data_IF_406823110680
#
_entry.id   IF_406823110680
#
_cell.length_a   1.000
_cell.length_b   1.000
_cell.length_c   1.000
_cell.angle_alpha   90.00
_cell.angle_beta   90.00
_cell.angle_gamma   90.00
#
_symmetry.space_group_name_H-M   'P 1'
#
loop_
_entity.id
_entity.type
_entity.pdbx_description
1 polymer ?
#
# COMPACT_ATOMS: atom_id res chain seq x y z
N UNK A 1 -10.44 -8.33 22.14
CA UNK A 1 -10.63 -6.85 21.52
C UNK A 1 -11.73 -6.75 20.58
N UNK A 2 -12.88 -5.86 20.49
CA UNK A 2 -13.92 -5.92 19.85
C UNK A 2 -13.51 -4.64 18.24
N UNK A 3 -14.39 -5.10 17.27
CA UNK A 3 -14.20 -4.16 16.14
C UNK A 3 -14.51 -3.05 16.16
N UNK A 4 -15.31 -2.50 17.52
CA UNK A 4 -15.16 -0.90 17.63
C UNK A 4 -13.82 0.08 18.32
N UNK A 5 -13.37 -0.93 18.52
CA UNK A 5 -11.64 -0.59 18.97
C UNK A 5 -10.60 -0.54 18.13
N UNK A 6 -10.86 -1.63 17.00
CA UNK A 6 -10.00 -1.90 15.82
C UNK A 6 -10.76 -0.59 14.84
N UNK A 7 -11.87 0.08 14.93
CA UNK A 7 -12.30 0.67 14.03
C UNK A 7 -11.83 2.68 14.51
N UNK A 8 -11.61 2.44 15.81
CA UNK A 8 -11.43 3.66 16.29
C UNK A 8 -9.48 3.97 15.41
N UNK A 9 -9.28 2.93 15.88
CA UNK A 9 -7.73 2.89 15.94
C UNK A 9 -7.61 2.81 14.73
N UNK A 10 -8.03 2.46 13.66
CA UNK A 10 -7.73 2.35 12.05
C UNK A 10 -8.42 4.37 11.51
N UNK A 11 -9.42 4.45 12.14
CA UNK A 11 -9.46 6.21 11.61
C UNK A 11 -8.39 7.27 12.09
N UNK A 12 -7.84 6.72 13.62
CA UNK A 12 -6.75 7.22 14.21
C UNK A 12 -5.81 7.32 13.67
N UNK A 13 -5.49 6.01 13.25
CA UNK A 13 -3.52 5.88 12.50
C UNK A 13 -4.02 6.13 10.73
N UNK A 14 -4.95 5.93 10.25
CA UNK A 14 -4.91 6.05 8.83
C UNK A 14 -6.28 6.98 8.25
N UNK A 15 -6.91 7.65 9.07
CA UNK A 15 -8.15 8.75 8.55
C UNK A 15 -7.30 9.92 8.78
N UNK A 16 -6.93 10.58 10.31
CA UNK A 16 -6.51 11.84 11.06
C UNK A 16 -5.14 11.59 10.85
N UNK A 17 -4.47 11.07 9.75
CA UNK A 17 -2.87 11.33 9.13
C UNK A 17 -1.86 11.44 10.03
N UNK A 18 -2.01 10.51 11.19
CA UNK A 18 -1.07 9.65 12.12
C UNK A 18 0.41 9.07 11.04
N UNK A 19 -0.53 8.09 10.53
CA UNK A 19 0.29 6.96 9.73
C UNK A 19 -0.75 6.95 8.07
N UNK A 20 -0.69 7.76 7.85
CA UNK A 20 -1.61 8.11 6.20
C UNK A 20 -1.17 6.82 5.57
N UNK A 21 -2.12 5.80 5.35
CA UNK A 21 -2.14 4.63 4.46
C UNK A 21 -1.96 5.14 2.76
N UNK A 22 -1.20 5.88 2.26
CA UNK A 22 -1.24 6.56 1.00
C UNK A 22 0.35 7.17 0.38
N UNK A 23 0.58 6.87 -0.44
CA UNK A 23 1.87 6.51 -1.27
C UNK A 23 2.38 7.93 -1.21
N UNK A 24 1.73 9.32 -1.67
CA UNK A 24 1.75 10.55 -2.00
C UNK A 24 2.38 11.14 -0.28
N UNK A 25 1.51 10.36 0.94
CA UNK A 25 2.19 10.97 2.04
C UNK A 25 3.78 10.97 2.51
N UNK A 26 4.53 10.06 1.61
CA UNK A 26 5.97 9.07 1.74
C UNK A 26 6.51 8.92 1.02
N UNK A 27 6.10 9.84 0.01
CA UNK A 27 7.00 9.79 -1.72
C UNK A 27 6.22 10.92 -2.48
N UNK A 28 7.08 11.72 -2.91
CA UNK A 28 7.07 12.49 -3.88
C UNK A 28 6.87 12.37 -5.43
N UNK A 29 7.60 10.98 -5.64
CA UNK A 29 6.86 9.73 -6.74
C UNK A 29 6.21 9.11 -6.29
N UNK A 30 5.08 9.19 -7.30
CA UNK A 30 3.56 8.46 -6.66
C UNK A 30 3.35 7.66 -8.39
N UNK A 31 3.12 6.30 -7.81
CA UNK A 31 2.81 5.51 -8.73
C UNK A 31 2.00 5.72 -10.03
N UNK A 32 2.45 5.57 -11.37
CA UNK A 32 1.99 6.17 -12.73
C UNK A 32 2.12 7.72 -12.72
N UNK A 33 2.74 8.31 -11.80
CA UNK A 33 2.76 9.83 -11.70
C UNK A 33 1.94 10.42 -11.17
N UNK A 34 1.13 9.86 -10.44
CA UNK A 34 -0.39 10.22 -9.69
C UNK A 34 -1.59 9.86 -9.97
N UNK A 35 -2.48 10.43 -9.07
CA UNK A 35 -4.14 9.57 -9.01
C UNK A 35 -4.68 9.82 -10.24
N UNK A 36 -4.63 10.65 -10.99
CA UNK A 36 -5.18 10.44 -11.76
C UNK A 36 -4.81 9.72 -13.09
N UNK A 37 -3.23 8.91 -13.13
CA UNK A 37 -3.30 8.10 -13.81
C UNK A 37 -3.52 6.70 -13.24
N UNK A 38 -3.36 6.49 -11.84
CA UNK A 38 -3.90 5.29 -10.70
C UNK A 38 -5.01 4.93 -11.27
N UNK A 39 -6.26 6.01 -10.83
CA UNK A 39 -7.55 6.06 -11.57
C UNK A 39 -8.02 5.37 -13.08
N UNK A 40 -6.88 5.73 -13.73
CA UNK A 40 -6.98 5.26 -14.80
C UNK A 40 -6.76 3.73 -15.24
N UNK A 41 -5.69 3.61 -14.67
CA UNK A 41 -5.11 2.49 -14.68
C UNK A 41 -6.13 1.09 -13.85
N UNK A 42 -6.28 1.50 -12.73
CA UNK A 42 -7.79 0.73 -11.89
C UNK A 42 -9.22 0.85 -13.05
N UNK A 43 -9.44 1.99 -13.53
CA UNK A 43 -10.47 1.35 -14.32
C UNK A 43 -10.62 0.32 -15.58
N UNK A 44 -9.17 0.42 -15.99
CA UNK A 44 -8.57 -0.38 -17.29
C UNK A 44 -8.76 -1.98 -16.27
N UNK A 45 -8.29 -1.95 -15.27
CA UNK A 45 -8.12 -3.03 -14.71
C UNK A 45 -9.87 -3.94 -14.06
N UNK A 46 -11.10 -2.49 -14.24
CA UNK A 46 -12.14 -3.18 -13.80
C UNK A 46 -12.22 -3.17 -12.20
N UNK A 47 -11.08 -2.31 -11.37
CA UNK A 47 -10.76 -1.99 -10.68
C UNK A 47 -12.17 -0.63 -9.68
N UNK A 48 -12.78 -0.45 -8.88
CA UNK A 48 -13.90 0.16 -8.22
C UNK A 48 -12.93 1.37 -6.91
N UNK A 49 -12.90 2.32 -6.89
CA UNK A 49 -12.17 3.00 -5.57
C UNK A 49 -12.52 2.83 -4.47
N UNK A 50 -14.07 2.13 -4.66
CA UNK A 50 -14.78 2.19 -3.25
C UNK A 50 -14.68 3.46 -2.27
N UNK A 51 -14.66 4.94 -2.54
CA UNK A 51 -14.20 6.25 -1.78
C UNK A 51 -12.88 5.90 -0.98
N UNK A 52 -12.33 5.44 -1.71
CA UNK A 52 -10.79 5.50 -1.62
C UNK A 52 -9.69 6.54 -2.34
N UNK A 53 -9.13 6.80 -1.77
CA UNK A 53 -7.51 7.66 -2.28
C UNK A 53 -6.93 6.66 -3.37
N UNK A 54 -7.05 7.17 -4.93
CA UNK A 54 -6.12 6.06 -5.68
C UNK A 54 -4.49 5.42 -5.18
N UNK A 55 -3.88 6.73 -4.73
CA UNK A 55 -2.53 5.88 -4.27
C UNK A 55 -2.55 5.48 -2.38
N UNK A 56 -3.89 5.11 -2.24
CA UNK A 56 -3.85 4.32 -0.88
C UNK A 56 -3.29 2.73 -0.79
N UNK A 57 -2.50 2.23 0.02
CA UNK A 57 -2.19 1.11 -0.15
C UNK A 57 -3.05 -0.11 -0.88
N UNK A 58 -4.06 0.18 0.44
CA UNK A 58 -5.00 -0.86 -0.70
C UNK A 58 -5.45 -0.95 -2.12
N UNK A 59 -5.44 -0.05 -2.40
CA UNK A 59 -5.46 0.08 -4.41
C UNK A 59 -4.63 -0.46 -4.85
N UNK A 60 -3.06 0.22 -4.21
CA UNK A 60 -2.22 -0.30 -4.80
C UNK A 60 -1.85 -2.12 -4.86
N UNK A 61 -2.04 -2.38 -3.79
CA UNK A 61 -1.77 -3.78 -3.59
C UNK A 61 -3.04 -4.77 -4.14
N UNK A 62 -4.35 -3.89 -4.41
CA UNK A 62 -5.81 -4.96 -5.02
C UNK A 62 -5.30 -4.54 -6.56
N UNK A 63 -4.60 -3.79 -6.79
CA UNK A 63 -3.91 -3.70 -8.57
C UNK A 63 -2.91 -4.61 -8.82
N UNK A 64 -1.74 -4.75 -7.54
CA UNK A 64 -0.91 -5.30 -8.06
C UNK A 64 -1.29 -6.93 -7.68
N UNK A 65 -1.96 -7.08 -6.92
CA UNK A 65 -2.70 -8.80 -6.85
C UNK A 65 -3.24 -8.97 -8.44
N UNK A 66 -4.36 -7.82 -9.09
CA UNK A 66 -4.56 -7.74 -10.47
C UNK A 66 -3.48 -7.96 -11.66
N UNK A 67 -2.25 -7.50 -11.44
CA UNK A 67 -1.58 -7.33 -12.13
C UNK A 67 -0.73 -8.72 -12.28
N UNK A 68 -0.71 -9.74 -11.20
CA UNK A 68 -0.05 -11.22 -10.93
C UNK A 68 -0.72 -11.57 -11.58
N UNK A 69 -2.19 -11.60 -11.15
CA UNK A 69 -3.43 -12.81 -12.08
C UNK A 69 -3.57 -12.88 -12.80
N UNK A 70 -3.61 -11.79 -13.82
CA UNK A 70 -3.62 -11.28 -15.32
C UNK A 70 -2.45 -12.41 -16.44
N UNK A 71 -1.33 -12.95 -15.43
CA UNK A 71 -0.23 -13.08 -16.07
C UNK A 71 0.72 -12.52 -16.76
N UNK A 72 0.06 -11.30 -16.82
CA UNK A 72 1.20 -10.05 -17.78
C UNK A 72 2.57 -10.26 -16.54
N UNK A 73 2.48 -11.04 -16.06
CA UNK A 73 3.95 -11.34 -15.31
C UNK A 73 5.65 -11.57 -16.41
N UNK A 74 4.61 -11.75 -17.66
CA UNK A 74 5.96 -12.18 -19.05
C UNK A 74 6.24 -10.66 -19.67
N UNK A 75 5.77 -9.54 -18.88
CA UNK A 75 5.90 -8.03 -19.39
C UNK A 75 6.53 -7.54 -17.86
N UNK A 76 8.02 -7.82 -17.45
CA UNK A 76 8.97 -7.88 -16.36
C UNK A 76 8.60 -6.19 -15.93
N UNK A 77 8.95 -5.43 -16.79
CA UNK A 77 9.04 -4.08 -16.32
C UNK A 77 7.65 -3.47 -15.95
N UNK A 78 6.57 -4.06 -15.91
CA UNK A 78 5.47 -3.47 -15.10
C UNK A 78 5.56 -3.91 -13.65
N UNK A 79 5.30 -5.51 -12.96
CA UNK A 79 5.69 -6.23 -12.14
C UNK A 79 6.95 -5.27 -11.05
N UNK A 80 8.06 -4.90 -11.84
CA UNK A 80 9.25 -4.43 -11.22
C UNK A 80 9.17 -3.01 -10.78
N UNK A 81 8.22 -2.42 -11.44
CA UNK A 81 7.81 -0.54 -11.50
C UNK A 81 6.57 -1.14 -10.27
N UNK A 82 5.56 -1.54 -10.22
CA UNK A 82 4.77 -1.62 -9.10
C UNK A 82 5.70 -2.05 -7.41
N UNK A 83 6.60 -2.99 -7.68
CA UNK A 83 7.20 -3.80 -6.56
C UNK A 83 8.14 -2.32 -5.89
N UNK A 84 9.06 -1.87 -6.74
CA UNK A 84 9.58 -0.64 -6.81
C UNK A 84 9.05 0.06 -5.92
N UNK A 85 8.02 1.23 -6.46
CA UNK A 85 7.12 1.67 -6.10
C UNK A 85 7.05 1.48 -4.58
N UNK A 86 5.81 0.31 -4.00
CA UNK A 86 5.62 -0.11 -2.72
C UNK A 86 6.68 -0.40 -2.04
N UNK A 87 7.70 -0.93 -2.64
CA UNK A 87 9.59 -1.36 -1.80
C UNK A 87 10.10 0.04 -1.16
N UNK A 88 9.47 0.96 -1.70
CA UNK A 88 9.89 2.41 -1.50
C UNK A 88 9.49 3.24 -0.43
N UNK A 89 7.96 3.18 -0.15
CA UNK A 89 7.03 3.58 0.41
C UNK A 89 6.46 2.91 2.02
N UNK A 90 6.46 1.65 1.73
CA UNK A 90 5.67 0.91 2.37
C UNK A 90 6.57 0.52 3.37
N UNK A 91 7.75 0.64 3.80
CA UNK A 91 8.61 0.29 5.00
C UNK A 91 8.62 1.55 6.03
N UNK A 92 8.47 2.80 5.57
CA UNK A 92 8.73 4.02 6.05
C UNK A 92 7.35 4.00 7.03
N UNK A 93 6.45 3.82 5.98
CA UNK A 93 4.36 3.62 6.95
C UNK A 93 4.71 2.53 7.69
N UNK A 94 5.48 1.45 7.64
CA UNK A 94 4.96 0.00 8.50
C UNK A 94 5.68 0.69 9.64
N UNK A 95 7.03 1.26 9.55
CA UNK A 95 7.63 1.60 10.94
C UNK A 95 6.99 2.38 11.83
N UNK A 96 5.87 3.47 10.78
CA UNK A 96 4.96 4.55 11.59
C UNK A 96 3.83 3.29 12.85
N UNK A 97 3.22 2.58 11.98
CA UNK A 97 1.93 1.97 12.13
C UNK A 97 2.98 1.07 13.38
N UNK A 98 4.45 0.44 13.63
CA UNK A 98 4.80 0.14 14.93
C UNK A 98 4.69 0.90 16.06
N UNK A 99 5.01 2.70 15.81
CA UNK A 99 5.46 3.00 16.64
C UNK A 99 4.19 3.83 17.52
N UNK A 100 3.26 3.87 16.54
CA UNK A 100 2.25 5.04 16.68
C UNK A 100 0.81 4.02 17.48
N UNK A 101 1.12 2.90 16.60
CA UNK A 101 -0.28 2.17 17.01
C UNK A 101 -0.29 1.92 18.79
N UNK A 102 -1.68 1.77 19.11
CA UNK A 102 -2.16 1.59 20.37
C UNK A 102 -2.58 0.27 20.60
N UNK A 103 -3.10 -0.78 19.23
CA UNK A 103 -3.45 -1.72 19.02
C UNK A 103 -2.05 -3.25 18.50
N UNK A 104 -2.33 -3.70 19.40
CA UNK A 104 -1.09 -4.75 18.79
C UNK A 104 -1.21 -5.44 17.11
N UNK A 105 -2.32 -5.41 17.02
CA UNK A 105 -2.90 -6.05 15.21
C UNK A 105 -2.72 -5.09 14.92
N UNK A 106 -2.26 -3.78 14.39
CA UNK A 106 -1.92 -3.12 14.01
C UNK A 106 -0.10 -2.71 13.99
N UNK A 107 0.62 -3.26 15.09
CA UNK A 107 1.96 -3.28 15.42
C UNK A 107 2.30 -4.51 14.52
N UNK A 108 1.25 -5.08 14.09
CA UNK A 108 1.68 -6.62 13.87
C UNK A 108 2.01 -6.70 12.55
N UNK A 109 0.82 -5.90 12.15
CA UNK A 109 0.87 -5.59 10.44
C UNK A 109 1.81 -4.75 9.82
N UNK A 110 2.18 -3.36 10.79
CA UNK A 110 3.44 -2.99 10.73
C UNK A 110 4.41 -3.95 10.39
N UNK A 111 4.70 -4.48 11.27
CA UNK A 111 6.20 -5.91 11.47
C UNK A 111 5.88 -6.55 10.38
N UNK A 112 4.92 -7.13 9.64
CA UNK A 112 4.89 -8.12 8.43
C UNK A 112 5.09 -7.21 7.58
N UNK A 113 4.75 -6.07 7.18
CA UNK A 113 4.78 -4.94 6.00
C UNK A 113 6.23 -4.60 5.44
N UNK A 114 6.89 -4.09 6.98
CA UNK A 114 7.84 -4.01 6.66
C UNK A 114 9.07 -4.96 6.11
N UNK A 115 8.48 -5.81 6.78
CA UNK A 115 9.24 -7.74 6.37
C UNK A 115 9.09 -7.72 4.94
N UNK A 116 7.98 -7.92 4.87
CA UNK A 116 7.30 -7.91 3.21
C UNK A 116 8.13 -7.07 2.21
N UNK A 117 8.15 -5.73 2.37
CA UNK A 117 9.21 -4.72 1.37
C UNK A 117 10.04 -4.29 1.85
N UNK A 118 10.69 -4.67 2.60
CA UNK A 118 12.30 -4.01 3.58
C UNK A 118 13.38 -5.64 2.17
N UNK A 119 12.52 -6.53 1.67
CA UNK A 119 13.17 -7.29 1.43
C UNK A 119 13.99 -7.34 -0.15
N UNK A 120 14.80 -6.74 -0.35
CA UNK A 120 15.62 -6.29 -1.52
C UNK A 120 16.10 -8.03 -2.61
N UNK A 121 15.51 -7.90 -3.18
CA UNK A 121 15.77 -8.83 -4.55
C UNK A 121 17.25 -9.43 -4.38
N UNK A 122 16.44 -10.94 -3.42
CA UNK A 122 17.61 -12.22 -3.46
C UNK A 122 17.16 -13.31 -4.42
N UNK A 123 16.81 -13.05 -5.54
CA UNK A 123 17.08 -14.43 -6.65
C UNK A 123 17.47 -13.72 -7.87
N UNK A 124 18.46 -13.85 -7.84
CA UNK A 124 19.39 -13.76 -9.13
C UNK A 124 19.83 -15.15 -9.36
#
# INVERSE_FOLDING_TARGET
MGLPALRREYDRLLVTDDCPARESAWSSQVLAGGGANLERLYRQAGISLQGREPDSLAMELIYAAWYLEQDLSNAPAGWRVIWHHLSGWVPPFARCLQSHAQVELYRALGARLEMLFSERNTRH
#
